data_IF_528888230745
#
_entry.id   IF_528888230745
#
_cell.length_a   1.000
_cell.length_b   1.000
_cell.length_c   1.000
_cell.angle_alpha   90.00
_cell.angle_beta   90.00
_cell.angle_gamma   90.00
#
_symmetry.space_group_name_H-M   'P 1'
#
loop_
_entity.id
_entity.type
_entity.pdbx_description
1 polymer ?
#
# COMPACT_ATOMS: atom_id res chain seq x y z
N UNK A 1 70.70 -31.19 55.81
CA UNK A 1 69.39 -31.41 56.38
C UNK A 1 68.12 -29.71 56.62
N UNK A 2 68.79 -28.55 56.70
CA UNK A 2 68.52 -27.11 56.35
C UNK A 2 68.42 -26.51 55.17
N UNK A 3 68.71 -27.50 54.11
CA UNK A 3 68.23 -26.64 52.89
C UNK A 3 66.97 -27.40 52.28
N UNK A 4 66.89 -28.44 52.76
CA UNK A 4 65.32 -28.82 52.42
C UNK A 4 63.76 -28.56 52.61
N UNK A 5 64.18 -27.85 54.14
CA UNK A 5 62.93 -27.35 54.32
C UNK A 5 63.24 -25.74 54.25
N UNK A 6 63.91 -25.41 53.52
CA UNK A 6 63.62 -24.24 52.43
C UNK A 6 62.99 -23.96 50.90
N UNK A 7 63.56 -24.93 50.65
CA UNK A 7 62.44 -25.20 49.05
C UNK A 7 60.71 -25.65 49.45
N UNK A 8 60.36 -26.07 50.21
CA UNK A 8 59.22 -26.73 51.02
C UNK A 8 58.80 -25.57 51.04
N UNK A 9 59.45 -24.80 52.25
CA UNK A 9 58.37 -23.54 52.28
C UNK A 9 58.33 -22.61 51.60
N UNK A 10 58.90 -22.42 50.31
CA UNK A 10 58.78 -21.18 49.50
C UNK A 10 57.86 -21.75 48.61
N UNK A 11 57.64 -22.64 48.17
CA UNK A 11 57.07 -23.70 46.87
C UNK A 11 55.81 -23.75 47.82
N UNK A 12 55.45 -23.60 48.91
CA UNK A 12 54.31 -23.49 49.72
C UNK A 12 54.13 -21.89 49.86
N UNK A 13 54.27 -20.94 49.37
CA UNK A 13 54.24 -19.10 49.32
C UNK A 13 53.64 -19.50 47.64
N UNK A 14 54.19 -19.92 46.98
CA UNK A 14 54.34 -19.66 45.89
C UNK A 14 52.44 -20.14 45.30
N UNK A 15 52.29 -21.40 45.69
CA UNK A 15 51.32 -22.05 45.86
C UNK A 15 49.77 -21.11 46.19
N UNK A 16 50.25 -20.86 47.59
CA UNK A 16 49.40 -19.82 48.28
C UNK A 16 48.77 -18.71 47.11
N UNK A 17 50.11 -18.24 46.69
CA UNK A 17 49.78 -16.60 46.36
C UNK A 17 48.72 -16.97 44.74
N UNK A 18 49.37 -17.81 44.15
CA UNK A 18 48.91 -18.69 42.49
C UNK A 18 47.28 -18.95 43.10
N UNK A 19 46.91 -19.69 44.58
CA UNK A 19 45.44 -19.91 44.54
C UNK A 19 44.76 -18.79 45.17
N UNK A 20 45.50 -17.67 45.69
CA UNK A 20 45.14 -16.13 46.16
C UNK A 20 44.58 -15.35 44.84
N UNK A 21 45.55 -15.33 43.84
CA UNK A 21 45.44 -14.53 42.28
C UNK A 21 44.17 -15.36 41.60
N UNK A 22 43.88 -16.43 41.43
CA UNK A 22 43.18 -17.11 40.69
C UNK A 22 42.00 -16.96 41.24
N UNK A 23 41.57 -16.86 42.53
CA UNK A 23 40.33 -16.63 43.68
C UNK A 23 39.93 -14.98 43.26
N UNK A 24 40.55 -13.75 42.71
CA UNK A 24 40.44 -12.59 42.68
C UNK A 24 40.12 -12.15 41.18
N UNK A 25 40.77 -13.19 40.47
CA UNK A 25 40.03 -13.35 39.27
C UNK A 25 38.83 -13.35 39.06
N UNK A 26 38.82 -15.14 39.33
CA UNK A 26 37.08 -15.63 39.28
C UNK A 26 36.23 -14.59 40.20
N UNK A 27 36.61 -13.87 41.12
CA UNK A 27 35.62 -13.25 41.60
C UNK A 27 35.43 -11.57 41.14
N UNK A 28 36.44 -11.21 40.14
CA UNK A 28 36.17 -10.31 39.10
C UNK A 28 35.34 -10.79 38.06
N UNK A 29 35.68 -11.79 37.71
CA UNK A 29 34.57 -12.57 36.58
C UNK A 29 33.34 -12.35 36.86
N UNK A 30 32.72 -12.94 38.48
CA UNK A 30 31.38 -13.24 38.86
C UNK A 30 31.23 -11.91 38.87
N UNK A 31 31.71 -10.40 39.73
CA UNK A 31 31.60 -9.47 39.54
C UNK A 31 30.78 -8.95 38.24
N UNK A 32 31.62 -9.12 36.98
CA UNK A 32 31.88 -8.72 35.38
C UNK A 32 30.26 -8.96 35.09
N UNK A 33 29.91 -10.27 35.32
CA UNK A 33 28.74 -11.13 34.92
C UNK A 33 27.63 -10.61 36.02
N UNK A 34 27.62 -10.33 37.04
CA UNK A 34 26.44 -9.70 37.53
C UNK A 34 25.90 -8.56 36.92
N UNK A 35 26.93 -7.90 36.84
CA UNK A 35 26.77 -6.49 36.90
C UNK A 35 26.02 -5.88 34.96
N UNK A 36 26.56 -7.69 34.29
CA UNK A 36 25.92 -7.39 32.92
C UNK A 36 24.24 -8.10 32.74
N UNK A 37 23.87 -9.29 33.71
CA UNK A 37 22.74 -9.59 33.94
C UNK A 37 21.94 -8.17 34.28
N UNK A 38 22.47 -7.30 35.47
CA UNK A 38 21.82 -6.45 36.01
C UNK A 38 21.53 -5.46 34.91
N UNK A 39 22.34 -4.89 34.04
CA UNK A 39 22.45 -4.01 32.67
C UNK A 39 21.55 -4.68 31.87
N UNK A 40 21.58 -6.00 31.60
CA UNK A 40 20.45 -6.85 31.13
C UNK A 40 18.66 -6.57 31.29
N UNK A 41 18.29 -6.52 32.74
CA UNK A 41 17.82 -6.37 33.30
C UNK A 41 17.29 -4.57 33.06
N UNK A 42 17.66 -4.33 33.33
CA UNK A 42 17.46 -2.13 33.71
C UNK A 42 16.81 -1.87 31.92
N UNK A 43 17.95 -2.60 30.51
CA UNK A 43 17.52 -2.61 29.46
C UNK A 43 16.25 -2.75 29.20
N UNK A 44 15.70 -3.98 29.74
CA UNK A 44 13.96 -4.62 29.25
C UNK A 44 13.02 -3.56 30.03
N UNK A 45 13.44 -2.35 31.28
CA UNK A 45 12.72 -1.92 31.06
C UNK A 45 12.40 -1.00 30.34
N UNK A 46 13.63 -0.41 30.07
CA UNK A 46 13.37 1.11 29.42
C UNK A 46 12.57 1.10 27.81
N UNK A 47 12.33 -0.17 27.47
CA UNK A 47 11.85 -0.45 26.24
C UNK A 47 10.19 -0.64 25.77
N UNK A 48 9.69 -0.37 27.16
CA UNK A 48 7.98 -0.36 27.43
C UNK A 48 7.39 1.14 27.25
N UNK A 49 8.07 2.70 26.92
CA UNK A 49 7.43 3.42 27.45
C UNK A 49 7.30 4.42 26.27
N UNK A 50 8.21 4.50 24.98
CA UNK A 50 8.47 5.24 23.76
C UNK A 50 8.05 4.96 22.76
N UNK A 51 7.10 4.60 21.93
CA UNK A 51 6.02 4.59 20.80
C UNK A 51 4.81 5.00 20.95
N UNK A 52 4.72 6.51 20.96
CA UNK A 52 2.99 7.31 20.81
C UNK A 52 3.27 8.41 20.26
N UNK A 53 2.81 8.45 18.96
CA UNK A 53 2.55 9.68 18.17
C UNK A 53 3.51 9.76 17.47
N UNK A 54 3.20 10.22 15.83
CA UNK A 54 2.20 10.83 15.39
C UNK A 54 1.71 10.26 13.92
N UNK A 55 1.10 10.51 12.71
CA UNK A 55 -0.16 10.81 13.08
C UNK A 55 -1.13 10.55 11.34
N UNK A 56 -2.10 10.22 11.52
CA UNK A 56 -3.10 10.17 10.10
C UNK A 56 -3.75 8.97 9.86
N UNK A 57 -4.43 8.05 10.46
CA UNK A 57 -6.12 8.12 9.64
C UNK A 57 -6.90 7.62 10.37
N UNK A 58 -7.68 8.49 10.42
CA UNK A 58 -9.60 8.42 11.05
C UNK A 58 -9.50 6.79 10.58
N UNK A 59 -9.92 5.89 11.76
CA UNK A 59 -10.95 5.24 11.68
C UNK A 59 -11.88 4.89 12.64
N UNK A 60 -13.61 5.11 12.41
CA UNK A 60 -14.42 4.64 13.95
C UNK A 60 -14.06 3.32 14.88
N UNK A 61 -14.49 4.18 15.68
CA UNK A 61 -14.39 2.72 17.10
C UNK A 61 -15.24 1.52 16.64
N UNK A 62 -14.68 0.49 16.81
CA UNK A 62 -15.80 -0.87 17.18
C UNK A 62 -14.79 -1.28 18.54
N UNK A 63 -15.60 -0.98 19.93
CA UNK A 63 -15.26 -1.98 20.72
C UNK A 63 -15.73 -3.15 20.51
N UNK A 64 -14.60 -4.42 20.26
CA UNK A 64 -14.18 -5.89 20.84
C UNK A 64 -14.87 -6.39 22.14
N UNK A 65 -16.32 -6.42 22.28
CA UNK A 65 -16.59 -7.00 23.68
C UNK A 65 -16.31 -8.68 23.59
N UNK A 66 -15.01 -9.33 24.06
CA UNK A 66 -14.80 -10.86 24.38
C UNK A 66 -16.01 -11.42 25.11
N UNK A 67 -16.37 -12.12 24.79
CA UNK A 67 -17.26 -13.17 26.32
C UNK A 67 -16.12 -14.34 26.66
N UNK A 68 -15.91 -14.36 27.55
CA UNK A 68 -15.62 -15.52 28.34
C UNK A 68 -16.83 -16.15 28.39
N UNK A 69 -16.73 -17.74 28.71
CA UNK A 69 -17.10 -18.74 29.06
C UNK A 69 -17.79 -18.75 30.61
N UNK A 70 -19.32 -18.22 31.07
CA UNK A 70 -19.96 -18.44 32.20
C UNK A 70 -20.86 -19.62 32.29
N UNK A 71 -20.86 -20.68 32.57
CA UNK A 71 -21.59 -21.98 33.42
C UNK A 71 -22.31 -21.42 34.12
N UNK A 72 -23.33 -21.27 34.10
CA UNK A 72 -24.45 -21.94 35.14
C UNK A 72 -26.05 -21.72 34.80
N UNK A 73 -26.84 -22.84 34.26
CA UNK A 73 -27.51 -23.64 35.08
C UNK A 73 -28.82 -22.88 35.24
N UNK A 74 -29.95 -23.38 34.94
CA UNK A 74 -31.45 -23.97 35.42
C UNK A 74 -32.60 -23.90 34.64
N UNK A 75 -32.95 -24.96 34.15
CA UNK A 75 -34.39 -25.27 34.40
C UNK A 75 -35.50 -24.36 33.05
N UNK A 76 -36.31 -25.18 32.20
CA UNK A 76 -37.57 -26.20 32.04
C UNK A 76 -37.41 -26.52 30.77
N UNK A 77 -37.71 -27.63 31.34
CA UNK A 77 -39.21 -28.87 30.22
C UNK A 77 -39.62 -28.42 29.20
N UNK A 78 -39.39 -29.60 28.30
CA UNK A 78 -39.79 -30.32 27.29
C UNK A 78 -41.23 -30.58 27.04
N UNK A 79 -42.32 -30.01 26.99
CA UNK A 79 -43.40 -30.99 26.79
C UNK A 79 -44.36 -30.99 24.78
N UNK A 80 -44.47 -32.06 24.59
CA UNK A 80 -45.06 -32.31 23.23
C UNK A 80 -46.57 -31.62 23.48
N UNK A 81 -46.81 -31.36 21.83
CA UNK A 81 -48.42 -31.37 22.27
C UNK A 81 -49.42 -32.66 21.47
N UNK A 82 -49.65 -33.46 22.19
CA UNK A 82 -50.83 -34.93 21.62
C UNK A 82 -51.80 -33.80 22.30
N UNK A 83 -52.79 -33.58 20.99
CA UNK A 83 -54.65 -33.47 20.77
C UNK A 83 -55.25 -33.30 19.63
N UNK A 84 -55.89 -34.17 18.92
CA UNK A 84 -56.86 -35.00 19.09
C UNK A 84 -57.93 -34.67 18.25
N UNK A 85 -58.44 -36.53 17.45
CA UNK A 85 -59.82 -36.54 16.56
C UNK A 85 -61.15 -35.75 17.05
N UNK A 86 -61.71 -35.40 16.07
CA UNK A 86 -62.89 -35.04 15.51
C UNK A 86 -63.87 -35.73 16.69
N UNK A 87 -64.88 -35.13 16.68
CA UNK A 87 -66.35 -35.46 17.62
C UNK A 87 -67.40 -34.44 17.43
N UNK A 88 -67.97 -34.75 16.00
CA UNK A 88 -69.29 -34.01 15.42
C UNK A 88 -70.07 -34.12 16.81
N UNK A 89 -71.19 -33.20 16.85
CA UNK A 89 -72.31 -33.17 17.80
C UNK A 89 -73.10 -31.82 17.14
N UNK A 90 -74.13 -32.18 16.87
CA UNK A 90 -75.53 -32.00 15.93
C UNK A 90 -75.70 -30.12 17.25
N UNK A 91 -76.61 -29.06 16.57
CA UNK A 91 -77.50 -28.35 17.35
C UNK A 91 -78.05 -28.01 15.71
N UNK A 92 -79.19 -28.27 15.56
CA UNK A 92 -80.32 -27.76 14.50
C UNK A 92 -80.91 -26.57 15.08
N UNK A 93 -80.22 -25.42 14.46
CA UNK A 93 -81.89 -24.10 14.63
C UNK A 93 -82.32 -23.79 13.69
N UNK A 94 -83.70 -24.06 12.78
CA UNK A 94 -84.57 -23.93 12.22
C UNK A 94 -84.79 -22.83 12.58
N UNK A 95 -84.93 -21.26 12.16
CA UNK A 95 -85.53 -20.29 12.18
C UNK A 95 -86.11 -19.68 11.01
N UNK A 96 -87.59 -19.66 10.65
CA UNK A 96 -88.13 -19.48 9.34
C UNK A 96 -87.88 -17.96 9.13
N UNK A 97 -87.49 -17.65 7.39
CA UNK A 97 -87.89 -17.14 6.38
C UNK A 97 -88.67 -15.73 7.44
N UNK A 98 -88.37 -14.47 6.86
CA UNK A 98 -89.19 -13.69 6.24
C UNK A 98 -89.05 -12.49 5.87
N UNK A 99 -88.54 -11.66 5.03
CA UNK A 99 -88.10 -10.42 4.65
C UNK A 99 -86.51 -10.15 3.93
N UNK A 100 -85.95 -10.80 3.31
CA UNK A 100 -85.21 -9.85 2.20
C UNK A 100 -84.76 -10.46 1.04
N UNK A 101 -85.58 -10.65 0.06
CA UNK A 101 -85.10 -10.67 -1.33
C UNK A 101 -84.02 -9.76 -1.81
N UNK A 102 -84.32 -8.65 -1.15
CA UNK A 102 -83.01 -7.88 -1.38
C UNK A 102 -81.86 -7.72 -0.20
N UNK A 103 -81.76 -8.65 0.63
CA UNK A 103 -80.84 -8.92 1.51
C UNK A 103 -79.60 -9.81 1.08
N UNK A 104 -80.55 -11.16 0.43
CA UNK A 104 -79.36 -12.22 0.23
C UNK A 104 -78.46 -11.35 -0.89
N UNK A 105 -78.82 -10.62 -1.93
CA UNK A 105 -77.86 -9.93 -2.61
C UNK A 105 -76.99 -9.41 -2.23
N UNK A 106 -77.32 -8.54 -1.02
CA UNK A 106 -76.22 -8.03 0.08
C UNK A 106 -75.21 -8.88 0.49
N UNK A 107 -75.92 -9.13 1.37
CA UNK A 107 -75.16 -10.52 1.77
C UNK A 107 -74.20 -11.42 0.58
N UNK A 108 -74.67 -12.14 -0.01
CA UNK A 108 -73.61 -12.73 -1.08
C UNK A 108 -72.01 -11.53 -1.84
N UNK A 109 -72.68 -10.24 -1.62
CA UNK A 109 -71.55 -9.22 -2.54
C UNK A 109 -70.91 -9.12 -1.37
N UNK A 110 -71.10 -9.16 -0.22
CA UNK A 110 -70.21 -8.82 1.00
C UNK A 110 -69.26 -10.41 0.96
N UNK A 111 -70.06 -11.44 0.94
CA UNK A 111 -69.23 -12.48 0.96
C UNK A 111 -68.20 -12.84 -0.46
N UNK A 112 -68.65 -12.47 -1.31
CA UNK A 112 -67.91 -12.12 -2.85
C UNK A 112 -66.76 -11.14 -2.66
N UNK A 113 -66.96 -10.20 -1.93
CA UNK A 113 -65.65 -9.05 -1.46
C UNK A 113 -64.81 -9.34 -0.43
N UNK A 114 -65.65 -9.99 0.55
CA UNK A 114 -64.67 -10.73 1.16
C UNK A 114 -63.72 -11.91 0.51
N UNK A 115 -64.33 -12.93 -0.28
CA UNK A 115 -63.09 -13.80 -1.00
C UNK A 115 -62.35 -13.08 -1.83
N UNK A 116 -62.64 -12.46 -2.39
CA UNK A 116 -61.98 -11.21 -2.93
C UNK A 116 -60.07 -10.63 -2.43
N UNK A 117 -60.81 -10.02 -1.22
CA UNK A 117 -60.06 -9.81 -0.42
C UNK A 117 -59.29 -10.71 0.53
N UNK A 118 -59.87 -12.13 0.40
CA UNK A 118 -59.19 -13.34 1.03
C UNK A 118 -57.90 -13.88 0.63
N UNK A 119 -58.22 -13.53 -1.15
CA UNK A 119 -57.63 -13.83 -2.29
C UNK A 119 -56.59 -13.05 -2.49
N UNK A 120 -56.74 -11.48 -2.48
CA UNK A 120 -55.28 -11.30 -2.59
C UNK A 120 -54.66 -10.63 -1.78
N UNK A 121 -55.17 -11.15 -0.39
CA UNK A 121 -54.24 -11.57 1.13
C UNK A 121 -53.48 -12.95 0.78
N UNK A 122 -53.82 -13.67 0.53
CA UNK A 122 -53.18 -15.37 0.00
C UNK A 122 -52.04 -15.02 -0.99
N UNK A 123 -52.53 -13.95 -2.17
CA UNK A 123 -51.27 -13.74 -2.84
C UNK A 123 -50.26 -12.85 -2.53
N UNK A 124 -50.75 -11.99 -1.57
CA UNK A 124 -49.59 -11.01 -0.81
C UNK A 124 -49.13 -12.07 0.23
N UNK A 125 -49.20 -12.74 0.65
CA UNK A 125 -48.50 -13.93 1.62
C UNK A 125 -47.73 -14.68 0.61
N UNK A 126 -47.87 -15.11 -0.02
CA UNK A 126 -47.34 -16.13 -1.06
C UNK A 126 -46.18 -15.04 -1.43
N UNK A 127 -46.15 -14.15 -1.73
CA UNK A 127 -45.13 -13.14 -2.59
C UNK A 127 -44.47 -12.54 -0.93
N UNK A 128 -44.48 -12.44 0.11
CA UNK A 128 -43.87 -11.92 1.53
C UNK A 128 -43.06 -13.51 1.65
N UNK A 129 -43.58 -14.82 1.60
CA UNK A 129 -42.65 -15.59 1.76
C UNK A 129 -41.92 -15.96 0.63
N UNK A 130 -42.04 -16.09 -0.62
CA UNK A 130 -41.31 -15.99 -1.62
C UNK A 130 -39.86 -15.07 -1.01
N UNK A 131 -40.15 -13.81 -1.32
CA UNK A 131 -39.17 -12.75 -0.59
C UNK A 131 -38.58 -12.43 0.72
N UNK A 132 -39.07 -13.77 1.80
CA UNK A 132 -38.38 -14.16 2.77
C UNK A 132 -37.22 -15.07 2.27
N UNK A 133 -37.97 -16.02 1.38
CA UNK A 133 -36.65 -17.14 1.49
C UNK A 133 -35.57 -16.56 0.52
N UNK A 134 -35.83 -15.54 -0.26
CA UNK A 134 -35.30 -15.55 -1.21
C UNK A 134 -33.94 -14.43 -0.27
N UNK A 135 -34.61 -13.71 0.61
CA UNK A 135 -33.51 -12.92 1.23
C UNK A 135 -32.74 -13.62 2.77
N UNK A 136 -33.43 -14.74 2.96
CA UNK A 136 -32.58 -15.69 3.56
C UNK A 136 -31.47 -16.89 2.68
N UNK A 137 -31.51 -16.98 1.79
CA UNK A 137 -30.38 -17.30 0.54
C UNK A 137 -29.49 -16.00 0.20
N UNK A 138 -30.02 -15.04 0.35
CA UNK A 138 -28.83 -13.67 0.23
C UNK A 138 -27.96 -13.38 1.78
N UNK A 139 -28.96 -13.35 2.44
CA UNK A 139 -27.96 -13.84 4.02
C UNK A 139 -26.94 -14.85 4.18
N UNK A 140 -27.63 -16.35 3.67
CA UNK A 140 -26.36 -17.21 4.19
C UNK A 140 -25.62 -16.60 3.28
N UNK A 141 -25.47 -16.47 1.59
CA UNK A 141 -24.45 -15.93 0.95
C UNK A 141 -23.35 -14.90 1.35
N UNK A 142 -24.16 -14.46 1.80
CA UNK A 142 -23.14 -13.19 2.76
C UNK A 142 -22.41 -13.55 3.67
N UNK A 143 -23.22 -14.52 4.46
CA UNK A 143 -22.54 -15.17 5.64
C UNK A 143 -21.20 -15.96 5.52
N UNK A 144 -21.52 -16.65 4.05
CA UNK A 144 -20.48 -17.59 3.75
C UNK A 144 -19.38 -16.56 3.01
N UNK A 145 -19.48 -15.66 2.67
CA UNK A 145 -18.66 -15.23 1.77
C UNK A 145 -17.37 -14.36 2.88
N UNK A 146 -18.60 -13.86 4.08
CA UNK A 146 -17.31 -13.16 5.29
C UNK A 146 -16.53 -14.02 6.03
N UNK A 147 -17.07 -15.13 6.50
CA UNK A 147 -16.19 -16.50 6.89
C UNK A 147 -15.22 -16.73 5.35
N UNK A 148 -15.54 -16.72 4.68
CA UNK A 148 -14.40 -17.23 3.80
C UNK A 148 -13.12 -16.20 3.62
N UNK A 149 -13.13 -15.08 3.63
CA UNK A 149 -12.30 -14.12 3.81
C UNK A 149 -11.69 -14.13 4.93
N UNK A 150 -12.63 -13.95 5.98
CA UNK A 150 -12.21 -14.15 7.53
C UNK A 150 -11.22 -15.32 7.42
N UNK A 151 -11.20 -16.31 6.99
CA UNK A 151 -10.41 -17.75 6.75
C UNK A 151 -8.74 -17.39 5.83
N UNK A 152 -9.33 -16.92 4.79
CA UNK A 152 -8.18 -15.97 3.89
C UNK A 152 -7.01 -15.01 4.43
N UNK A 153 -7.78 -14.32 5.65
CA UNK A 153 -7.23 -13.28 6.33
C UNK A 153 -6.21 -14.04 7.85
N UNK A 154 -6.72 -14.97 8.25
CA UNK A 154 -6.19 -15.87 9.47
C UNK A 154 -4.95 -16.29 8.54
N UNK A 155 -5.37 -17.02 7.73
CA UNK A 155 -4.07 -17.85 6.41
C UNK A 155 -3.03 -17.32 6.55
N UNK A 156 -3.50 -15.72 5.83
CA UNK A 156 -2.39 -14.94 5.57
C UNK A 156 -1.48 -14.19 7.00
N UNK A 157 -2.14 -14.25 7.95
CA UNK A 157 -1.33 -13.93 9.25
C UNK A 157 -0.31 -15.21 9.52
N UNK A 158 -1.09 -16.39 9.70
CA UNK A 158 -0.04 -17.58 10.11
C UNK A 158 0.60 -17.52 9.43
N UNK A 159 0.75 -17.80 7.93
CA UNK A 159 2.03 -17.80 6.77
C UNK A 159 3.16 -16.52 7.33
N UNK A 160 2.38 -15.05 7.38
CA UNK A 160 4.03 -14.51 7.63
C UNK A 160 4.01 -14.28 9.00
N UNK A 161 3.35 -14.74 10.06
CA UNK A 161 3.81 -15.17 11.26
C UNK A 161 5.03 -16.30 11.41
N UNK A 162 4.87 -17.36 10.77
CA UNK A 162 5.35 -18.59 10.07
C UNK A 162 6.84 -17.96 9.60
N UNK A 163 6.85 -17.45 8.48
CA UNK A 163 7.76 -16.41 7.96
C UNK A 163 8.87 -16.22 9.04
N UNK A 164 7.83 -14.97 9.64
CA UNK A 164 8.45 -14.38 10.56
C UNK A 164 10.26 -14.95 11.58
N UNK A 165 9.12 -16.13 12.38
CA UNK A 165 9.42 -17.13 13.16
C UNK A 165 10.58 -17.73 12.62
N UNK A 166 10.91 -18.05 11.68
CA UNK A 166 11.78 -18.72 10.63
C UNK A 166 12.74 -18.10 10.37
N UNK A 167 12.09 -16.86 10.34
CA UNK A 167 14.23 -15.57 9.45
C UNK A 167 14.44 -15.31 11.21
N UNK A 168 13.77 -15.59 12.22
CA UNK A 168 14.26 -15.14 13.91
C UNK A 168 15.25 -16.28 13.74
N UNK A 169 14.82 -17.48 14.01
CA UNK A 169 15.45 -18.67 14.12
C UNK A 169 16.66 -18.49 13.21
N UNK A 170 16.56 -18.42 11.81
CA UNK A 170 17.90 -18.58 11.28
C UNK A 170 18.80 -17.23 11.44
N UNK A 171 18.24 -16.29 12.05
CA UNK A 171 19.24 -15.16 12.40
C UNK A 171 19.92 -15.70 13.73
N UNK A 172 18.83 -16.15 14.65
CA UNK A 172 19.93 -16.49 15.64
C UNK A 172 20.55 -17.50 15.37
N UNK A 173 20.46 -18.21 14.97
CA UNK A 173 21.43 -19.52 14.65
C UNK A 173 23.07 -18.91 13.78
N UNK A 174 22.72 -17.80 13.12
CA UNK A 174 23.75 -17.07 12.69
C UNK A 174 24.45 -16.38 13.78
N UNK A 175 23.61 -16.37 14.65
CA UNK A 175 24.43 -15.29 15.47
C UNK A 175 25.29 -16.02 16.62
N UNK A 176 24.56 -17.81 16.95
CA UNK A 176 25.36 -18.50 17.62
C UNK A 176 26.83 -19.16 16.98
N UNK A 177 26.69 -19.10 15.79
CA UNK A 177 27.87 -20.16 15.01
C UNK A 177 29.17 -18.84 14.66
N UNK A 178 28.49 -17.56 14.61
CA UNK A 178 29.50 -16.56 14.89
C UNK A 178 29.91 -16.33 15.84
N UNK A 179 29.85 -16.30 17.11
CA UNK A 179 29.39 -16.31 18.40
C UNK A 179 30.93 -17.08 19.09
N UNK A 180 30.53 -18.32 18.16
CA UNK A 180 31.64 -19.91 18.62
C UNK A 180 32.53 -19.60 17.49
N UNK A 181 32.48 -19.09 16.83
CA UNK A 181 33.87 -18.81 15.14
C UNK A 181 34.53 -18.25 16.22
N UNK A 182 34.63 -16.79 16.55
CA UNK A 182 35.03 -15.41 17.14
C UNK A 182 35.27 -16.22 18.66
N UNK A 183 35.13 -16.78 19.84
CA UNK A 183 35.53 -17.48 20.89
C UNK A 183 36.58 -18.68 20.44
N UNK A 184 37.01 -19.26 19.36
CA UNK A 184 37.45 -20.14 18.62
C UNK A 184 38.62 -19.86 18.08
N UNK A 185 38.77 -18.87 17.26
CA UNK A 185 39.77 -17.67 17.27
C UNK A 185 40.25 -16.95 18.14
N UNK A 186 39.95 -16.55 18.93
CA UNK A 186 41.10 -15.63 20.20
C UNK A 186 41.09 -17.17 21.12
N UNK A 187 40.56 -18.25 21.31
CA UNK A 187 41.42 -18.94 21.62
C UNK A 187 42.89 -19.68 20.91
N UNK A 188 42.83 -19.78 19.67
CA UNK A 188 43.65 -20.08 18.65
C UNK A 188 44.48 -18.99 19.11
N UNK A 189 44.43 -17.61 18.63
CA UNK A 189 45.51 -16.63 18.91
C UNK A 189 45.87 -16.07 20.58
N UNK A 190 45.46 -16.90 21.64
CA UNK A 190 45.93 -16.76 22.58
C UNK A 190 47.00 -18.02 22.95
N UNK A 191 46.68 -19.10 22.24
CA UNK A 191 47.45 -20.36 22.41
C UNK A 191 48.48 -20.70 21.42
N UNK A 192 48.49 -19.62 20.16
CA UNK A 192 49.66 -19.71 19.64
C UNK A 192 50.69 -18.00 19.86
N UNK A 193 50.06 -17.08 20.89
CA UNK A 193 50.59 -16.37 21.57
C UNK A 193 51.69 -17.12 22.82
N UNK A 194 50.89 -18.15 23.66
CA UNK A 194 51.53 -18.72 24.89
C UNK A 194 52.98 -19.76 23.72
N UNK A 195 52.88 -20.17 22.82
CA UNK A 195 53.39 -20.77 22.05
C UNK A 195 54.56 -19.91 21.65
N UNK A 196 54.25 -19.15 21.04
CA UNK A 196 55.46 -17.72 20.81
C UNK A 196 56.46 -17.40 22.11
N UNK A 197 55.66 -17.07 22.93
CA UNK A 197 56.20 -16.61 24.34
C UNK A 197 57.09 -17.75 24.89
N UNK A 198 56.46 -18.81 24.78
CA UNK A 198 57.64 -20.28 25.35
C UNK A 198 58.83 -20.45 24.45
N UNK A 199 58.86 -20.25 23.17
CA UNK A 199 60.03 -20.67 22.21
C UNK A 199 60.85 -18.94 22.33
N UNK A 200 60.47 -18.27 22.89
CA UNK A 200 61.38 -16.96 23.20
C UNK A 200 61.94 -16.85 24.36
N UNK A 201 61.11 -17.72 25.17
CA UNK A 201 61.99 -17.80 26.62
C UNK A 201 63.03 -19.12 26.39
N UNK A 202 62.80 -20.11 25.97
CA UNK A 202 63.82 -21.13 25.34
C UNK A 202 64.79 -20.66 24.63
N UNK A 203 64.74 -19.30 23.57
CA UNK A 203 65.76 -19.22 22.93
C UNK A 203 66.46 -17.90 24.15
N UNK A 204 65.99 -17.19 24.91
CA UNK A 204 66.58 -16.23 25.89
C UNK A 204 67.74 -17.33 26.77
N UNK A 205 67.09 -18.77 26.92
CA UNK A 205 67.71 -19.70 28.12
C UNK A 205 68.95 -20.53 27.35
N UNK A 206 69.04 -20.23 26.02
CA UNK A 206 70.58 -20.96 24.98
C UNK A 206 70.95 -19.42 24.87
N UNK A 207 70.63 -18.22 25.30
CA UNK A 207 71.82 -17.17 25.09
C UNK A 207 72.36 -16.78 26.21
N UNK A 208 71.42 -17.14 27.21
CA UNK A 208 72.27 -16.83 28.59
C UNK A 208 73.60 -17.31 28.81
N UNK A 209 73.58 -18.57 28.33
CA UNK A 209 75.10 -19.56 28.16
C UNK A 209 75.87 -19.01 27.35
N UNK A 210 75.81 -17.94 27.00
CA UNK A 210 77.17 -17.23 25.92
C UNK A 210 78.03 -16.11 26.65
N UNK A 211 79.06 -16.54 26.71
CA UNK A 211 80.04 -15.08 27.29
C UNK A 211 80.53 -14.85 26.26
N UNK A 212 79.88 -13.09 26.41
CA UNK A 212 80.23 -12.31 24.96
C UNK A 212 81.74 -11.63 24.88
N UNK A 213 81.98 -11.71 25.61
CA UNK A 213 83.58 -11.36 25.47
C UNK A 213 84.51 -12.07 24.87
N UNK A 214 84.50 -13.74 24.73
CA UNK A 214 85.28 -14.62 23.98
C UNK A 214 84.89 -14.37 22.80
N UNK A 215 83.37 -14.29 22.30
CA UNK A 215 82.69 -14.44 21.07
C UNK A 215 83.55 -13.11 20.04
N UNK A 216 83.55 -11.98 20.78
CA UNK A 216 83.95 -10.82 19.51
C UNK A 216 85.50 -10.50 18.91
N UNK A 217 86.54 -11.43 19.93
CA UNK A 217 87.74 -11.48 19.54
C UNK A 217 87.96 -11.80 18.27
N UNK A 218 88.76 -11.15 17.49
CA UNK A 218 88.97 -11.82 16.16
C UNK A 218 90.11 -12.93 16.27
N UNK A 219 90.15 -14.27 15.40
CA UNK A 219 91.13 -15.79 15.73
C UNK A 219 92.39 -14.33 15.91
N UNK A 220 92.42 -13.43 14.64
CA UNK A 220 94.20 -12.36 14.87
C UNK A 220 94.45 -12.29 16.07
N UNK A 221 93.25 -11.30 16.67
CA UNK A 221 93.72 -10.98 18.12
C UNK A 221 94.45 -12.25 19.32
N UNK A 222 93.43 -13.36 19.13
CA UNK A 222 93.58 -14.26 20.10
C UNK A 222 94.75 -14.57 19.46
N UNK A 223 95.50 -14.86 18.19
CA UNK A 223 96.15 -15.32 18.35
C UNK A 223 97.93 -14.22 18.45
N UNK A 224 97.43 -12.89 18.24
CA UNK A 224 98.77 -12.03 19.11
C UNK A 224 98.41 -12.04 20.77
N UNK A 225 97.63 -12.37 21.39
CA UNK A 225 97.31 -12.09 22.52
C UNK A 225 98.56 -14.11 23.23
N UNK A 226 98.13 -14.78 22.13
CA UNK A 226 99.33 -15.89 22.33
C UNK A 226 100.68 -15.35 22.24
N UNK A 227 101.15 -14.95 21.16
CA UNK A 227 102.47 -14.63 20.83
C UNK A 227 102.98 -13.39 21.90
N UNK A 228 102.22 -12.56 22.85
CA UNK A 228 102.44 -11.67 23.25
C UNK A 228 102.13 -11.94 24.88
N UNK A 229 102.17 -13.37 25.17
CA UNK A 229 101.83 -13.62 27.07
C UNK A 229 102.97 -14.00 27.07
N UNK A 230 103.38 -12.99 28.52
CA UNK A 230 104.06 -13.59 29.13
C UNK A 230 104.62 -14.55 30.46
N UNK A 231 103.01 -15.40 30.10
CA UNK A 231 102.93 -16.57 31.26
C UNK A 231 102.67 -18.23 30.36
N UNK A 232 102.70 -19.00 30.94
CA UNK A 232 102.18 -19.97 30.60
C UNK A 232 100.00 -20.77 30.61
N UNK A 233 99.74 -19.70 31.52
CA UNK A 233 98.65 -19.71 32.02
C UNK A 233 97.63 -18.34 30.82
N UNK A 234 98.15 -17.74 31.10
CA UNK A 234 97.43 -16.98 29.73
C UNK A 234 97.72 -17.31 28.38
N UNK A 235 98.62 -18.47 27.93
CA UNK A 235 98.79 -18.82 26.66
C UNK A 235 97.67 -19.84 26.78
N UNK A 236 97.90 -20.67 27.88
CA UNK A 236 96.63 -21.91 27.49
C UNK A 236 94.71 -21.70 27.93
N UNK A 237 94.90 -20.03 28.64
CA UNK A 237 93.17 -19.48 28.92
C UNK A 237 92.87 -19.12 27.01
N UNK A 238 93.84 -18.31 26.60
CA UNK A 238 94.01 -18.01 24.75
C UNK A 238 93.87 -19.22 24.09
N UNK A 239 94.25 -19.96 24.20
CA UNK A 239 94.39 -21.45 23.49
C UNK A 239 93.34 -22.05 23.85
N UNK A 240 92.46 -22.09 24.59
CA UNK A 240 91.00 -22.52 25.14
C UNK A 240 90.01 -22.38 24.47
N UNK A 241 90.18 -20.95 24.26
CA UNK A 241 89.44 -20.19 23.44
C UNK A 241 89.09 -20.48 21.98
N UNK A 242 90.44 -20.50 22.02
CA UNK A 242 90.59 -20.79 20.27
C UNK A 242 89.99 -22.24 19.76
N UNK A 243 90.52 -23.34 20.67
CA UNK A 243 89.91 -24.66 20.95
C UNK A 243 88.38 -24.95 20.50
N UNK A 244 87.61 -23.94 21.89
CA UNK A 244 86.28 -23.83 22.39
C UNK A 244 85.98 -23.42 20.79
N UNK A 245 86.29 -22.46 20.34
CA UNK A 245 86.01 -21.84 19.03
C UNK A 245 85.80 -22.43 17.94
N UNK A 246 86.86 -23.25 17.33
CA UNK A 246 86.84 -24.29 16.25
C UNK A 246 86.42 -25.80 16.58
N UNK A 247 85.82 -26.12 17.87
CA UNK A 247 84.95 -26.85 18.20
C UNK A 247 83.70 -26.17 18.05
N UNK A 248 83.05 -25.58 18.11
CA UNK A 248 82.07 -24.62 18.13
C UNK A 248 81.30 -24.46 16.64
N UNK A 249 82.90 -24.22 15.96
CA UNK A 249 82.25 -23.68 14.52
C UNK A 249 82.55 -25.08 13.29
N UNK A 250 83.19 -26.03 14.09
CA UNK A 250 82.81 -27.45 13.64
C UNK A 250 81.45 -28.38 14.02
N UNK A 251 81.42 -27.91 15.36
CA UNK A 251 79.59 -28.53 15.36
C UNK A 251 78.30 -27.81 14.65
N UNK A 252 78.83 -26.41 14.79
CA UNK A 252 77.95 -25.44 14.10
C UNK A 252 77.61 -26.58 12.52
N UNK A 253 78.55 -26.42 11.66
CA UNK A 253 78.83 -26.70 10.40
C UNK A 253 78.05 -28.04 10.35
N UNK A 254 78.44 -29.26 11.35
CA UNK A 254 78.01 -30.37 11.32
C UNK A 254 75.74 -30.11 11.44
N UNK A 255 75.54 -29.16 13.00
CA UNK A 255 74.20 -29.23 12.32
C UNK A 255 73.76 -28.49 11.40
N UNK A 256 73.81 -27.17 10.54
CA UNK A 256 73.56 -26.95 10.27
C UNK A 256 73.58 -27.77 8.58
N UNK A 257 74.72 -28.69 8.42
CA UNK A 257 74.48 -29.94 7.22
C UNK A 257 73.11 -30.93 7.38
N UNK A 258 73.35 -31.45 8.64
CA UNK A 258 71.56 -32.16 9.06
C UNK A 258 70.62 -31.60 9.34
N UNK A 259 70.67 -30.22 9.16
CA UNK A 259 68.91 -29.42 9.25
C UNK A 259 68.86 -29.34 7.80
N UNK A 260 69.84 -29.28 7.17
CA UNK A 260 70.02 -29.15 5.40
C UNK A 260 69.28 -30.34 4.33
N UNK A 261 70.09 -31.43 5.07
CA UNK A 261 69.85 -32.65 4.83
C UNK A 261 68.21 -33.44 5.32
N UNK A 262 67.64 -32.63 6.40
CA UNK A 262 66.56 -33.40 7.12
C UNK A 262 65.17 -32.75 6.54
N UNK A 263 66.35 -30.89 6.32
CA UNK A 263 64.54 -30.13 5.48
C UNK A 263 64.64 -30.85 3.73
N UNK A 264 65.98 -31.42 3.14
CA UNK A 264 65.50 -32.17 1.54
C UNK A 264 64.99 -33.40 2.17
N UNK A 265 65.09 -34.21 3.15
CA UNK A 265 63.85 -35.17 3.18
C UNK A 265 62.76 -35.24 3.67
N UNK A 266 62.40 -33.91 3.86
CA UNK A 266 61.31 -33.58 4.48
C UNK A 266 60.45 -33.29 3.56
N UNK A 267 60.98 -32.17 2.48
CA UNK A 267 60.53 -32.03 1.02
C UNK A 267 60.27 -32.98 0.13
N UNK A 268 61.41 -33.80 0.29
CA UNK A 268 60.97 -35.45 -0.95
C UNK A 268 60.12 -36.40 -0.55
N UNK A 269 59.90 -36.55 0.80
CA UNK A 269 58.82 -37.08 1.71
C UNK A 269 57.25 -36.28 1.45
N UNK A 270 57.20 -35.15 1.65
CA UNK A 270 56.20 -34.13 1.44
C UNK A 270 55.26 -34.77 -0.23
N UNK A 271 56.68 -34.03 -1.28
CA UNK A 271 56.19 -34.47 -2.77
C UNK A 271 55.79 -36.19 -2.69
N UNK A 272 56.35 -37.19 -2.12
CA UNK A 272 56.07 -38.81 -2.77
C UNK A 272 54.50 -38.49 -2.01
N UNK A 273 54.14 -38.25 -1.03
CA UNK A 273 52.89 -38.01 -0.48
C UNK A 273 52.25 -37.33 -1.08
N UNK A 274 52.12 -36.08 -1.98
CA UNK A 274 51.50 -35.45 -2.86
C UNK A 274 51.19 -36.19 -4.00
N UNK A 275 52.27 -37.38 -4.71
CA UNK A 275 52.25 -38.21 -5.42
C UNK A 275 51.42 -39.40 -5.86
N UNK A 276 51.32 -40.13 -4.16
CA UNK A 276 50.42 -41.42 -4.09
C UNK A 276 48.95 -40.69 -3.70
N UNK A 277 48.68 -39.42 -2.99
CA UNK A 277 47.18 -38.69 -3.43
C UNK A 277 47.03 -38.51 -4.71
N UNK A 278 47.88 -37.85 -5.62
CA UNK A 278 47.35 -37.69 -7.42
C UNK A 278 46.67 -39.22 -8.03
N UNK A 279 47.89 -39.75 -7.41
CA UNK A 279 47.62 -41.24 -8.31
C UNK A 279 46.61 -42.24 -7.47
N UNK A 280 45.99 -41.73 -6.35
CA UNK A 280 44.71 -42.71 -5.88
C UNK A 280 43.66 -41.37 -6.78
N UNK A 281 43.90 -40.44 -6.30
CA UNK A 281 42.75 -39.56 -6.89
C UNK A 281 42.52 -39.64 -8.67
N UNK A 282 43.39 -39.98 -9.35
CA UNK A 282 43.37 -40.67 -10.94
C UNK A 282 42.84 -42.08 -10.65
N UNK A 283 43.00 -42.96 -10.19
CA UNK A 283 42.31 -43.93 -10.20
C UNK A 283 41.02 -44.35 -9.93
N UNK A 284 40.46 -43.34 -8.52
CA UNK A 284 39.40 -43.20 -8.18
C UNK A 284 38.59 -42.30 -9.33
N UNK A 285 39.24 -41.30 -10.09
CA UNK A 285 37.97 -40.85 -11.19
C UNK A 285 38.25 -41.77 -12.80
N UNK A 286 38.91 -42.63 -12.59
CA UNK A 286 39.54 -44.07 -13.59
C UNK A 286 38.21 -44.80 -13.01
N UNK A 287 38.14 -45.21 -12.36
CA UNK A 287 37.14 -46.28 -11.53
C UNK A 287 35.60 -45.46 -11.86
N UNK A 288 35.44 -44.65 -10.82
CA UNK A 288 34.00 -43.52 -11.43
C UNK A 288 33.90 -43.67 -13.22
N UNK A 289 34.84 -43.33 -13.47
CA UNK A 289 34.44 -42.81 -15.13
C UNK A 289 34.17 -44.18 -15.88
N UNK A 290 34.36 -45.19 -15.65
CA UNK A 290 34.63 -46.89 -15.77
C UNK A 290 33.35 -47.17 -15.45
N UNK A 291 32.64 -47.14 -14.23
CA UNK A 291 31.26 -47.16 -13.34
C UNK A 291 30.27 -46.50 -13.76
N UNK A 292 30.74 -45.33 -14.35
CA UNK A 292 29.76 -44.11 -14.94
C UNK A 292 29.53 -45.02 -16.57
N UNK A 293 30.40 -45.50 -17.49
CA UNK A 293 30.60 -45.89 -18.59
C UNK A 293 29.76 -47.36 -18.82
N UNK A 294 29.93 -47.85 -17.57
CA UNK A 294 29.09 -49.54 -17.24
C UNK A 294 27.96 -49.23 -16.80
N UNK A 295 27.80 -48.48 -15.95
CA UNK A 295 26.08 -47.83 -15.93
C UNK A 295 24.86 -47.44 -16.72
N UNK A 296 24.69 -48.23 -17.84
CA UNK A 296 23.79 -47.45 -19.09
C UNK A 296 22.61 -46.85 -18.40
N UNK A 297 22.49 -47.46 -17.13
CA UNK A 297 20.65 -46.67 -16.12
C UNK A 297 21.44 -45.39 -15.73
N UNK A 298 22.23 -44.69 -15.56
CA UNK A 298 22.88 -43.45 -14.78
C UNK A 298 23.15 -42.23 -16.27
N UNK A 299 23.57 -42.91 -17.36
CA UNK A 299 23.48 -42.22 -18.71
C UNK A 299 21.78 -41.79 -19.12
N UNK A 300 21.36 -42.45 -18.57
CA UNK A 300 19.13 -42.97 -19.28
C UNK A 300 18.50 -41.65 -17.81
N UNK A 301 18.95 -41.99 -16.65
CA UNK A 301 18.29 -41.09 -15.76
C UNK A 301 18.91 -39.37 -16.16
N UNK A 302 20.29 -39.34 -16.24
CA UNK A 302 20.43 -38.08 -16.47
C UNK A 302 19.94 -37.21 -17.61
N UNK A 303 19.91 -38.06 -18.68
CA UNK A 303 19.58 -37.44 -19.88
C UNK A 303 18.05 -37.27 -19.50
N UNK A 304 17.28 -38.11 -19.03
CA UNK A 304 15.54 -38.26 -18.85
C UNK A 304 15.47 -36.31 -17.73
N UNK A 305 16.39 -36.37 -17.16
CA UNK A 305 16.28 -35.20 -16.05
C UNK A 305 16.74 -33.83 -16.75
N UNK A 306 17.67 -33.93 -17.93
CA UNK A 306 17.87 -32.91 -18.99
C UNK A 306 16.86 -33.07 -19.48
N UNK A 307 15.99 -33.89 -20.22
CA UNK A 307 14.71 -34.07 -21.07
C UNK A 307 13.59 -33.02 -20.18
N UNK A 308 13.70 -33.62 -18.67
CA UNK A 308 12.11 -32.76 -18.08
C UNK A 308 13.26 -31.42 -17.92
N UNK A 309 13.83 -30.91 -17.61
CA UNK A 309 14.36 -29.21 -17.78
C UNK A 309 13.93 -28.92 -18.61
N UNK A 310 14.29 -29.07 -19.70
CA UNK A 310 13.91 -29.00 -21.53
C UNK A 310 12.60 -28.83 -21.60
N UNK A 311 11.60 -29.61 -21.05
CA UNK A 311 10.52 -29.65 -21.71
C UNK A 311 9.55 -28.50 -20.55
N UNK A 312 10.58 -28.19 -19.19
CA UNK A 312 9.82 -27.16 -18.36
C UNK A 312 10.22 -26.00 -18.69
N UNK A 313 11.06 -26.14 -19.61
CA UNK A 313 11.86 -24.74 -20.20
C UNK A 313 10.89 -24.41 -21.55
N UNK A 314 10.27 -25.18 -22.13
CA UNK A 314 9.47 -24.93 -23.23
C UNK A 314 8.25 -24.59 -22.97
N UNK A 315 7.58 -25.50 -22.31
CA UNK A 315 6.56 -24.78 -21.47
C UNK A 315 6.50 -23.26 -20.67
N UNK A 316 7.54 -23.17 -19.71
CA UNK A 316 7.33 -21.54 -19.46
C UNK A 316 7.76 -21.06 -20.26
N UNK A 317 8.04 -21.39 -21.62
CA UNK A 317 8.42 -20.09 -22.96
C UNK A 317 7.11 -19.92 -23.55
N UNK A 318 6.57 -21.08 -23.74
CA UNK A 318 5.26 -20.95 -24.20
C UNK A 318 4.39 -19.86 -23.24
N UNK A 319 4.04 -20.31 -21.79
CA UNK A 319 2.99 -19.54 -20.71
C UNK A 319 3.70 -18.29 -21.34
N UNK A 320 5.05 -17.54 -21.40
CA UNK A 320 5.55 -16.62 -21.54
C UNK A 320 4.60 -15.85 -22.98
N UNK A 321 5.18 -16.67 -24.08
CA UNK A 321 4.59 -16.06 -25.19
C UNK A 321 2.63 -15.43 -25.31
N UNK A 322 2.13 -16.60 -24.17
CA UNK A 322 0.76 -16.74 -24.17
C UNK A 322 0.67 -15.14 -23.27
N UNK A 323 1.25 -15.30 -21.78
CA UNK A 323 1.31 -13.57 -21.28
C UNK A 323 1.68 -12.04 -22.08
N UNK A 324 2.86 -12.53 -22.83
CA UNK A 324 3.14 -11.48 -23.47
C UNK A 324 2.18 -11.08 -24.47
N UNK A 325 1.19 -11.87 -25.14
CA UNK A 325 0.31 -11.62 -26.03
C UNK A 325 -1.23 -11.34 -25.50
N UNK A 326 -1.56 -11.53 -24.40
CA UNK A 326 -2.26 -11.29 -23.75
C UNK A 326 -2.58 -9.95 -23.28
N UNK A 327 -1.10 -9.10 -22.98
CA UNK A 327 -0.66 -8.21 -21.91
C UNK A 327 -0.63 -6.77 -23.63
N UNK A 328 -0.23 -7.62 -24.75
CA UNK A 328 -0.88 -6.52 -26.04
C UNK A 328 -2.13 -6.62 -26.17
N UNK A 329 -3.41 -7.47 -26.49
CA UNK A 329 -4.60 -7.37 -26.17
C UNK A 329 -4.86 -6.59 -25.34
N UNK A 330 -4.52 -6.54 -24.21
CA UNK A 330 -5.33 -5.44 -23.04
C UNK A 330 -4.53 -3.88 -23.13
N UNK A 331 -3.65 -4.12 -23.94
CA UNK A 331 -3.06 -2.08 -24.38
C UNK A 331 -3.59 -1.82 -25.72
N UNK A 332 -3.92 -2.41 -26.71
CA UNK A 332 -4.84 -2.04 -27.53
C UNK A 332 -6.45 -1.82 -26.90
N UNK A 333 -6.99 -2.85 -26.13
CA UNK A 333 -8.11 -2.47 -25.52
C UNK A 333 -7.93 -1.36 -24.40
N UNK A 334 -6.85 -0.92 -23.63
CA UNK A 334 -6.73 0.33 -22.80
C UNK A 334 -6.73 1.36 -24.28
N UNK A 335 -5.76 1.55 -25.25
CA UNK A 335 -5.94 2.52 -26.46
C UNK A 335 -7.27 2.95 -26.71
N UNK A 336 -8.16 1.61 -27.07
CA UNK A 336 -9.60 2.04 -27.27
C UNK A 336 -9.75 2.50 -26.25
N UNK A 337 -10.43 2.49 -25.21
CA UNK A 337 -11.09 2.99 -24.11
C UNK A 337 -10.65 4.70 -23.98
N UNK A 338 -9.12 5.04 -24.38
CA UNK A 338 -8.41 6.14 -24.02
C UNK A 338 -9.33 7.17 -25.62
N UNK A 339 -9.25 6.44 -27.00
CA UNK A 339 -10.22 7.32 -27.71
C UNK A 339 -11.73 7.03 -27.36
N UNK A 340 -12.34 6.78 -27.03
CA UNK A 340 -13.31 6.10 -26.56
C UNK A 340 -13.95 7.44 -25.74
N UNK A 341 -12.91 7.23 -24.44
CA UNK A 341 -12.86 8.47 -23.29
C UNK A 341 -13.10 9.88 -24.13
N UNK A 342 -11.63 10.59 -24.99
CA UNK A 342 -11.30 11.50 -25.69
C UNK A 342 -13.07 11.84 -26.55
N UNK A 343 -13.82 11.16 -27.26
CA UNK A 343 -14.72 11.37 -27.77
C UNK A 343 -15.63 11.73 -27.19
N UNK A 344 -15.89 10.89 -26.04
CA UNK A 344 -17.34 11.25 -25.30
C UNK A 344 -17.12 12.50 -24.67
N UNK A 345 -15.83 12.73 -23.94
CA UNK A 345 -15.45 14.00 -23.40
C UNK A 345 -16.06 15.54 -24.59
N UNK A 346 -15.30 15.00 -26.03
CA UNK A 346 -15.18 15.89 -26.90
C UNK A 346 -17.20 16.58 -27.60
N UNK A 347 -17.85 15.18 -27.50
CA UNK A 347 -18.97 15.24 -28.21
C UNK A 347 -19.82 16.10 -26.88
N UNK A 348 -19.63 15.90 -25.37
CA UNK A 348 -20.12 16.33 -24.28
C UNK A 348 -20.28 17.83 -23.99
N UNK A 349 -18.78 18.06 -24.32
CA UNK A 349 -18.39 19.60 -24.94
C UNK A 349 -19.40 19.69 -26.20
N UNK A 350 -19.58 19.09 -26.83
CA UNK A 350 -20.37 19.95 -28.19
C UNK A 350 -21.81 20.19 -28.06
N UNK A 351 -22.14 18.76 -27.09
CA UNK A 351 -23.58 18.97 -26.92
C UNK A 351 -23.97 19.98 -25.62
N UNK A 352 -23.22 20.80 -24.80
CA UNK A 352 -22.88 22.07 -23.92
C UNK A 352 -23.05 23.02 -24.48
N UNK A 353 -21.85 23.05 -25.85
CA UNK A 353 -22.21 24.66 -26.51
C UNK A 353 -23.61 24.73 -27.50
N UNK A 354 -24.02 23.15 -27.45
CA UNK A 354 -25.31 23.53 -28.40
C UNK A 354 -26.44 24.24 -27.58
N UNK A 355 -26.01 23.77 -26.53
CA UNK A 355 -27.26 24.33 -25.42
C UNK A 355 -27.13 26.09 -25.69
N UNK A 356 -25.37 26.14 -24.94
CA UNK A 356 -25.81 27.87 -25.31
C UNK A 356 -26.01 28.94 -26.20
N UNK A 357 -25.60 27.70 -27.53
CA UNK A 357 -26.17 28.39 -28.79
C UNK A 357 -27.69 28.79 -29.23
N UNK A 358 -28.74 27.56 -28.55
CA UNK A 358 -30.17 27.15 -28.81
C UNK A 358 -30.22 28.08 -27.63
N UNK A 359 -29.45 28.56 -26.48
CA UNK A 359 -30.37 29.87 -25.64
C UNK A 359 -30.05 30.88 -25.70
N UNK A 360 -28.87 31.41 -26.41
CA UNK A 360 -28.65 32.57 -27.72
C UNK A 360 -29.73 32.74 -28.43
N UNK A 361 -29.58 32.01 -29.32
CA UNK A 361 -30.50 32.20 -30.45
C UNK A 361 -32.35 32.05 -29.92
N UNK A 362 -32.95 31.78 -28.76
CA UNK A 362 -34.15 31.90 -28.05
C UNK A 362 -33.67 33.26 -27.27
N UNK A 363 -32.74 33.86 -26.69
CA UNK A 363 -32.81 35.20 -26.95
C UNK A 363 -33.34 35.89 -27.75
N UNK A 364 -32.70 36.04 -28.81
CA UNK A 364 -32.45 36.60 -29.88
C UNK A 364 -33.99 36.63 -30.46
N UNK A 365 -34.66 35.40 -30.49
CA UNK A 365 -36.10 35.30 -31.49
C UNK A 365 -37.20 35.91 -30.09
N UNK A 366 -36.95 35.55 -28.69
CA UNK A 366 -37.67 36.38 -28.06
C UNK A 366 -37.76 38.31 -28.24
N UNK A 367 -36.12 38.65 -28.34
CA UNK A 367 -35.73 40.10 -28.73
C UNK A 367 -36.43 40.56 -29.85
N UNK A 368 -36.35 39.87 -31.00
CA UNK A 368 -36.94 40.24 -32.42
C UNK A 368 -38.65 40.01 -31.99
N UNK A 369 -39.39 39.14 -31.35
CA UNK A 369 -40.78 38.95 -31.16
C UNK A 369 -41.00 40.28 -30.67
N UNK A 370 -40.60 40.95 -29.60
CA UNK A 370 -40.72 41.74 -28.65
C UNK A 370 -40.65 42.83 -29.60
N UNK A 371 -40.01 43.01 -30.46
CA UNK A 371 -39.54 44.44 -31.27
C UNK A 371 -40.87 44.32 -32.16
N UNK A 372 -40.81 43.10 -32.92
CA UNK A 372 -42.13 42.83 -33.75
C UNK A 372 -43.48 43.29 -33.44
N UNK A 373 -43.76 42.81 -32.07
CA UNK A 373 -45.11 43.42 -31.07
C UNK A 373 -45.08 45.08 -31.21
N UNK A 374 -44.04 45.52 -30.61
CA UNK A 374 -43.73 47.00 -30.47
C UNK A 374 -44.43 47.50 -31.66
N UNK A 375 -43.63 46.73 -32.85
CA UNK A 375 -43.72 48.05 -34.54
C UNK A 375 -45.37 47.39 -34.84
N UNK A 376 -45.68 46.34 -34.54
CA UNK A 376 -47.04 46.13 -35.00
C UNK A 376 -47.99 47.15 -33.99
N UNK A 377 -47.80 47.40 -32.45
CA UNK A 377 -48.52 48.19 -31.88
C UNK A 377 -48.46 49.38 -32.55
N UNK A 378 -47.09 50.58 -32.63
CA UNK A 378 -46.81 51.59 -33.25
C UNK A 378 -48.22 51.40 -34.40
N UNK A 379 -48.20 50.63 -35.08
CA UNK A 379 -48.00 50.80 -36.74
C UNK A 379 -50.14 50.59 -36.59
N UNK A 380 -50.22 49.97 -35.51
CA UNK A 380 -51.95 50.55 -35.45
C UNK A 380 -52.47 51.65 -34.50
N UNK A 381 -51.34 52.43 -33.72
CA UNK A 381 -51.29 53.49 -33.63
C UNK A 381 -51.65 54.43 -34.54
N UNK A 382 -50.31 54.28 -35.66
CA UNK A 382 -50.41 55.00 -36.68
C UNK A 382 -51.60 55.22 -37.39
N UNK A 383 -51.90 54.36 -37.74
CA UNK A 383 -53.51 53.59 -38.55
C UNK A 383 -54.15 54.61 -38.40
N UNK A 384 -54.68 54.07 -36.90
CA UNK A 384 -55.76 55.00 -35.89
C UNK A 384 -55.82 56.53 -36.07
N UNK A 385 -54.51 56.71 -36.02
CA UNK A 385 -54.13 58.35 -35.83
C UNK A 385 -54.55 58.79 -37.40
N UNK A 386 -54.40 58.00 -38.44
CA UNK A 386 -54.37 58.46 -39.80
C UNK A 386 -55.75 58.83 -40.18
N UNK A 387 -56.58 57.60 -39.41
CA UNK A 387 -58.27 57.73 -39.49
C UNK A 387 -58.62 58.84 -39.22
N UNK A 388 -58.56 59.46 -37.83
CA UNK A 388 -58.79 60.35 -37.36
C UNK A 388 -58.69 61.12 -37.47
N UNK A 389 -57.41 61.47 -38.45
CA UNK A 389 -56.79 62.82 -39.20
C UNK A 389 -57.94 63.02 -40.37
N UNK A 390 -58.18 62.12 -40.75
CA UNK A 390 -58.95 61.87 -41.95
C UNK A 390 -60.61 62.50 -42.24
N UNK A 391 -61.43 61.63 -40.82
CA UNK A 391 -62.41 62.26 -40.37
C UNK A 391 -62.73 63.88 -40.07
N UNK A 392 -61.62 64.12 -39.33
CA UNK A 392 -61.09 65.95 -38.86
C UNK A 392 -61.11 67.01 -40.13
N UNK A 393 -60.41 66.13 -41.09
CA UNK A 393 -60.51 66.88 -42.30
C UNK A 393 -61.70 66.77 -42.83
N UNK A 394 -62.98 65.81 -43.18
CA UNK A 394 -63.61 65.79 -43.71
C UNK A 394 -64.58 66.46 -42.92
N UNK A 395 -64.83 66.65 -41.82
CA UNK A 395 -65.60 67.54 -41.20
C UNK A 395 -65.28 68.79 -40.75
N UNK A 396 -64.37 69.12 -40.59
CA UNK A 396 -63.69 70.63 -41.32
C UNK A 396 -64.09 70.77 -42.35
N UNK A 397 -64.18 69.97 -43.81
CA UNK A 397 -64.75 69.96 -45.13
C UNK A 397 -66.19 70.47 -45.03
N UNK A 398 -66.95 69.66 -44.20
CA UNK A 398 -68.21 70.04 -43.88
C UNK A 398 -68.59 71.13 -43.56
N UNK A 399 -67.92 71.25 -42.49
CA UNK A 399 -68.30 73.11 -41.75
C UNK A 399 -68.34 74.28 -42.73
N UNK A 400 -66.85 74.00 -43.62
CA UNK A 400 -66.66 74.78 -44.18
C UNK A 400 -67.76 75.54 -45.53
N UNK A 401 -68.04 73.86 -45.94
CA UNK A 401 -69.53 74.21 -46.42
C UNK A 401 -70.59 75.04 -46.31
N UNK A 402 -70.61 74.50 -44.94
CA UNK A 402 -71.88 74.93 -44.26
C UNK A 402 -71.91 76.90 -43.85
N UNK A 403 -70.66 77.63 -43.53
CA UNK A 403 -70.36 78.20 -43.62
C UNK A 403 -70.31 78.88 -44.70
N UNK A 404 -70.19 78.75 -45.69
CA UNK A 404 -70.40 79.08 -46.89
C UNK A 404 -71.58 79.87 -47.68
N UNK A 405 -72.24 78.76 -47.18
CA UNK A 405 -73.74 78.92 -47.56
C UNK A 405 -74.33 79.64 -46.27
N UNK A 406 -73.97 79.83 -45.47
CA UNK A 406 -74.09 80.94 -44.39
C UNK A 406 -74.31 82.50 -44.51
N UNK A 407 -72.88 82.51 -45.14
CA UNK A 407 -72.07 83.38 -45.92
C UNK A 407 -73.04 84.07 -47.41
N UNK A 408 -73.30 82.88 -48.31
CA UNK A 408 -74.62 83.39 -49.55
C UNK A 408 -75.71 83.46 -48.52
N UNK A 409 -76.12 83.12 -47.85
CA UNK A 409 -77.94 83.60 -47.53
C UNK A 409 -77.72 84.81 -46.59
N UNK A 410 -76.72 84.74 -45.70
CA UNK A 410 -76.82 86.80 -45.37
C UNK A 410 -76.16 87.68 -46.35
N UNK A 411 -75.45 87.23 -46.87
CA UNK A 411 -75.06 88.42 -48.52
C UNK A 411 -76.92 88.63 -49.17
N UNK A 412 -77.59 87.67 -49.87
CA UNK A 412 -78.84 87.78 -50.14
C UNK A 412 -80.04 88.67 -49.14
N UNK A 413 -79.94 87.75 -47.84
CA UNK A 413 -80.44 88.37 -47.13
C UNK A 413 -80.05 90.14 -46.91
N UNK A 414 -78.82 90.60 -46.94
CA UNK A 414 -78.14 91.47 -46.76
C UNK A 414 -78.85 92.86 -48.18
N UNK A 415 -78.65 91.82 -49.17
CA UNK A 415 -79.05 92.50 -50.46
C UNK A 415 -80.47 92.98 -50.42
N UNK A 416 -81.51 92.18 -49.90
CA UNK A 416 -82.73 92.02 -50.18
C UNK A 416 -83.20 93.17 -48.73
N UNK A 417 -82.39 93.47 -47.42
CA UNK A 417 -82.56 94.48 -46.79
C UNK A 417 -81.92 96.22 -47.36
N UNK A 418 -81.16 96.42 -47.93
CA UNK A 418 -80.65 97.13 -48.86
C UNK A 418 -81.47 97.55 -49.71
N UNK A 419 -82.29 96.61 -50.88
CA UNK A 419 -83.34 97.07 -51.54
C UNK A 419 -84.34 97.23 -50.56
N UNK A 420 -84.70 96.39 -49.60
CA UNK A 420 -86.38 97.23 -48.84
C UNK A 420 -85.85 98.62 -48.07
N UNK A 421 -84.41 98.88 -47.48
CA UNK A 421 -84.18 100.14 -46.73
C UNK A 421 -83.89 101.33 -48.31
N UNK A 422 -83.68 100.67 -49.69
CA UNK A 422 -83.82 101.89 -50.80
C UNK A 422 -84.98 102.00 -51.44
N UNK A 423 -86.15 101.46 -51.07
CA UNK A 423 -87.89 101.15 -51.38
C UNK A 423 -88.59 102.46 -49.84
N UNK A 424 -87.75 101.58 -48.46
CA UNK A 424 -88.13 102.97 -47.86
C UNK A 424 -87.89 104.12 -47.97
N UNK A 425 -86.49 104.36 -48.16
CA UNK A 425 -86.19 106.00 -48.53
C UNK A 425 -86.66 106.30 -50.00
N UNK A 426 -87.30 105.59 -51.12
CA UNK A 426 -88.06 106.08 -51.87
C UNK A 426 -89.59 106.42 -51.73
N UNK A 427 -89.69 105.48 -50.35
CA UNK A 427 -91.16 105.47 -50.01
C UNK A 427 -91.39 106.88 -48.55
N UNK A 428 -89.88 107.19 -48.26
CA UNK A 428 -90.19 108.34 -47.43
C UNK A 428 -89.90 109.54 -48.17
N UNK A 429 -89.13 109.17 -49.06
CA UNK A 429 -89.08 110.69 -50.51
C UNK A 429 -90.42 110.47 -50.60
N UNK A 430 -91.19 110.02 -51.07
CA UNK A 430 -92.49 110.24 -52.32
C UNK A 430 -93.83 110.54 -50.84
N UNK A 431 -93.34 109.78 -49.42
CA UNK A 431 -94.68 110.56 -48.76
C UNK A 431 -93.84 112.17 -48.07
N UNK A 432 -92.42 112.27 -48.27
CA UNK A 432 -92.09 112.84 -47.83
C UNK A 432 -91.98 114.32 -48.95
N UNK A 433 -92.34 114.10 -50.49
CA UNK A 433 -92.57 114.78 -51.50
C UNK A 433 -93.74 114.79 -51.86
N UNK A 434 -94.87 114.08 -51.34
CA UNK A 434 -96.06 114.09 -51.06
C UNK A 434 -96.83 115.20 -50.54
N UNK A 435 -97.24 116.40 -50.78
CA UNK A 435 -97.65 117.33 -50.63
C UNK A 435 -99.26 116.68 -50.34
N UNK A 436 -99.61 116.22 -49.11
CA UNK A 436 -100.85 115.84 -48.67
C UNK A 436 -101.23 116.11 -47.66
N UNK A 437 -101.46 117.82 -47.65
CA UNK A 437 -101.94 118.52 -46.81
C UNK A 437 -102.32 120.61 -47.74
N UNK A 438 -103.38 120.42 -48.90
CA UNK A 438 -105.07 120.97 -47.64
C UNK A 438 -104.30 122.45 -47.09
N UNK A 439 -104.55 123.45 -47.73
CA UNK A 439 -105.00 125.04 -47.39
C UNK A 439 -104.72 125.26 -45.36
N UNK A 440 -103.51 125.89 -44.95
CA UNK A 440 -103.53 126.81 -45.07
C UNK A 440 -101.86 128.02 -45.88
#
# INVERSE_FOLDING_TARGET
MYIAYGIDRANSYLEQETKKNNKSIQLDEQLAMNNFVERMHQKSSDLLDEVTELPGQRSRNFQAIIPKPDDETIYCTTEKPNIMEVRNSDLHCECMNSCQVTSDLNKEKTIASLLKELDILKAKNKKLQEKLTQEDKEQRKLKLKLELQEKVTEAKIAEKTTALIEEVYCAQKERDEAVLSRLRLANEERDEAIARARNMEMSLKVLENINPEENDMTLQELLNRINNADTGIAIQENGAVIVDRIYKTKECKKRITAEEMNAVLEERDAALSQCKRLEKELHHLKEQNQTSANNMRHLTAENNQERALKAKLLSMQEAREIAVQQYKTLEEEIQTLRVYYSLHKSLSQEENLKDQFNHTLRTYEEALKNRENVISITQQQNEELATQLQQVLTERANTELQLQHAIEASQVASEKVQKLERLVDVLRKKVGTGTIRTVI
#
